data_IF_942312185268
#
_entry.id   IF_942312185268
#
_cell.length_a   1.000
_cell.length_b   1.000
_cell.length_c   1.000
_cell.angle_alpha   90.00
_cell.angle_beta   90.00
_cell.angle_gamma   90.00
#
_symmetry.space_group_name_H-M   'P 1'
#
loop_
_entity.id
_entity.type
_entity.pdbx_description
1 polymer ?
#
# COMPACT_ATOMS: atom_id res chain seq x y z
N UNK A 1 18.57 40.12 16.85
CA UNK A 1 18.21 38.80 17.89
C UNK A 1 16.96 38.91 17.31
N UNK A 2 15.86 37.74 16.64
CA UNK A 2 15.19 37.76 16.18
C UNK A 2 14.63 36.27 16.13
N UNK A 3 14.41 35.37 17.32
CA UNK A 3 14.49 33.68 17.47
C UNK A 3 13.87 33.05 16.26
N UNK A 4 15.05 31.99 15.81
CA UNK A 4 14.25 31.13 14.80
C UNK A 4 13.42 29.92 15.59
N UNK A 5 11.70 30.89 15.59
CA UNK A 5 10.58 30.08 16.26
C UNK A 5 10.10 29.55 14.87
N UNK A 6 11.30 28.21 14.30
CA UNK A 6 10.32 27.21 13.53
C UNK A 6 9.26 26.85 14.45
N UNK A 7 8.48 27.09 13.47
CA UNK A 7 7.42 25.90 13.52
C UNK A 7 7.81 24.58 13.41
N UNK A 8 8.38 24.27 14.41
CA UNK A 8 8.54 22.69 14.83
C UNK A 8 6.98 22.31 14.94
N UNK A 9 6.20 22.43 14.22
CA UNK A 9 4.81 21.14 14.34
C UNK A 9 4.87 20.49 14.66
N UNK A 10 4.51 20.02 16.09
CA UNK A 10 4.05 18.61 16.35
C UNK A 10 3.04 18.47 15.22
N UNK A 11 3.48 18.30 13.68
CA UNK A 11 2.56 17.85 13.20
C UNK A 11 1.64 16.49 13.46
N UNK A 12 0.29 16.82 13.64
CA UNK A 12 -0.79 16.06 13.40
C UNK A 12 -0.30 14.79 12.63
N UNK A 13 -0.52 13.50 13.33
CA UNK A 13 -0.18 12.10 12.55
C UNK A 13 -0.73 12.86 11.18
N UNK A 14 -0.21 12.40 9.99
CA UNK A 14 -1.19 13.04 8.80
C UNK A 14 -2.19 11.70 8.19
N UNK A 15 -2.26 10.61 8.70
CA UNK A 15 -3.53 9.43 8.60
C UNK A 15 -4.23 9.73 9.21
N UNK A 16 -5.44 8.93 8.67
CA UNK A 16 -6.53 8.75 8.87
C UNK A 16 -6.74 7.02 9.96
N UNK A 17 -8.06 7.29 10.71
CA UNK A 17 -8.22 6.20 11.43
C UNK A 17 -8.99 5.47 10.42
N UNK A 18 -9.44 4.08 10.72
CA UNK A 18 -9.60 2.56 10.28
C UNK A 18 -11.93 3.35 9.86
N UNK A 19 -11.96 3.92 10.80
CA UNK A 19 -13.51 4.93 10.68
C UNK A 19 -13.18 6.03 10.15
N UNK A 20 -12.03 6.66 9.22
CA UNK A 20 -12.46 7.98 8.49
C UNK A 20 -11.80 9.26 9.37
N UNK A 21 -12.05 9.05 10.53
CA UNK A 21 -11.10 10.46 11.32
C UNK A 21 -10.31 10.98 11.20
N UNK A 22 -9.69 11.70 11.46
CA UNK A 22 -8.30 12.14 11.51
C UNK A 22 -7.38 11.44 12.40
N UNK A 23 -6.19 10.73 12.98
CA UNK A 23 -5.49 10.79 13.60
C UNK A 23 -5.14 12.23 14.16
N UNK A 24 -5.53 12.11 15.59
CA UNK A 24 -4.86 13.48 16.71
C UNK A 24 -3.82 12.79 17.51
N UNK A 25 -3.26 11.88 16.88
CA UNK A 25 -2.10 12.00 17.49
C UNK A 25 -1.00 12.30 17.17
N UNK A 26 0.26 12.99 17.95
CA UNK A 26 1.64 13.58 17.22
C UNK A 26 2.38 12.62 16.33
N UNK A 27 2.58 13.43 15.42
CA UNK A 27 3.96 12.55 14.26
C UNK A 27 5.21 12.49 14.97
N UNK A 28 5.61 11.24 14.60
CA UNK A 28 7.20 11.35 15.30
C UNK A 28 8.40 12.36 14.77
N UNK A 29 9.07 12.53 15.47
CA UNK A 29 10.00 13.72 15.46
C UNK A 29 10.68 13.95 13.79
N UNK A 30 10.60 12.69 13.51
CA UNK A 30 11.40 11.89 12.19
C UNK A 30 10.32 11.99 11.38
N UNK A 31 8.97 10.95 11.43
CA UNK A 31 8.03 10.92 10.66
C UNK A 31 6.58 11.44 10.39
N UNK A 32 6.14 11.89 9.62
CA UNK A 32 4.61 11.93 9.24
C UNK A 32 3.32 11.43 10.02
N UNK A 33 3.85 10.63 10.69
CA UNK A 33 2.92 9.58 11.21
C UNK A 33 3.13 9.08 12.59
N UNK A 34 2.39 8.92 13.81
CA UNK A 34 2.46 8.40 14.61
C UNK A 34 2.94 7.09 14.82
N UNK A 35 3.19 6.33 16.01
CA UNK A 35 4.02 4.64 15.71
C UNK A 35 3.24 4.02 15.31
N UNK A 36 1.81 4.07 15.84
CA UNK A 36 0.55 3.29 15.10
C UNK A 36 0.90 3.17 13.44
N UNK A 37 0.79 4.28 12.87
CA UNK A 37 0.89 4.71 11.63
C UNK A 37 2.02 4.54 10.58
N UNK A 38 3.05 4.38 11.34
CA UNK A 38 4.42 4.18 10.87
C UNK A 38 4.48 3.22 10.18
N UNK A 39 4.31 1.55 10.67
CA UNK A 39 3.94 0.56 9.94
C UNK A 39 3.36 0.75 9.09
N UNK A 40 1.90 1.18 8.99
CA UNK A 40 0.98 1.69 7.95
C UNK A 40 1.80 2.20 6.57
N UNK A 41 2.50 3.44 6.80
CA UNK A 41 3.25 3.83 5.46
C UNK A 41 4.40 3.00 4.98
N UNK A 42 5.05 2.39 5.99
CA UNK A 42 5.90 0.76 5.40
C UNK A 42 5.19 -0.47 4.66
N UNK A 43 4.15 -0.61 4.60
CA UNK A 43 3.82 -1.24 3.72
C UNK A 43 3.43 -1.40 2.09
N UNK A 44 3.43 0.27 1.73
CA UNK A 44 3.40 0.62 0.54
C UNK A 44 4.63 0.67 -0.23
N UNK A 45 5.54 0.35 0.76
CA UNK A 45 7.35 0.14 0.18
C UNK A 45 7.09 -1.11 -0.60
N UNK A 46 6.49 -2.12 -0.34
CA UNK A 46 6.04 -3.38 -1.32
C UNK A 46 5.46 -3.05 -2.39
N UNK A 47 4.89 -2.42 -2.82
CA UNK A 47 4.59 -2.01 -4.01
C UNK A 47 5.23 -0.70 -4.73
N UNK A 48 6.63 -0.95 -5.13
CA UNK A 48 7.06 -0.53 -5.97
C UNK A 48 6.34 -1.15 -7.50
N UNK A 49 5.12 -0.74 -7.58
CA UNK A 49 3.73 -0.64 -8.88
C UNK A 49 4.68 -0.19 -9.81
N UNK A 50 5.75 -1.01 -10.36
CA UNK A 50 6.12 -0.34 -11.42
C UNK A 50 4.75 -0.46 -12.52
N UNK A 51 4.21 0.62 -13.01
CA UNK A 51 3.05 0.94 -13.84
C UNK A 51 2.73 -0.25 -14.85
N UNK A 52 3.78 -0.59 -15.61
CA UNK A 52 3.54 -1.65 -16.57
C UNK A 52 3.50 -2.90 -16.21
N UNK A 53 3.58 -3.09 -14.53
CA UNK A 53 3.30 -4.42 -14.07
C UNK A 53 1.69 -5.03 -14.14
N UNK A 54 0.78 -3.78 -13.88
CA UNK A 54 -0.26 -3.80 -13.44
C UNK A 54 -1.30 -4.36 -14.35
N UNK A 55 -1.59 -4.44 -15.57
CA UNK A 55 -2.16 -4.57 -17.15
C UNK A 55 -1.44 -6.26 -17.85
N UNK A 56 -0.07 -6.29 -17.28
CA UNK A 56 0.40 -7.64 -17.63
C UNK A 56 0.13 -8.64 -16.51
N UNK A 57 0.45 -8.41 -15.50
CA UNK A 57 0.25 -9.43 -14.17
C UNK A 57 -1.12 -9.58 -14.26
N UNK A 58 -2.25 -8.63 -14.19
CA UNK A 58 -3.91 -9.61 -14.56
C UNK A 58 -3.88 -10.62 -15.39
N UNK A 59 -3.22 -9.39 -16.90
CA UNK A 59 -3.19 -10.80 -18.13
C UNK A 59 -2.62 -11.67 -18.03
N UNK A 60 -1.56 -11.83 -17.30
CA UNK A 60 -1.10 -12.68 -16.96
C UNK A 60 -1.78 -14.10 -15.61
N UNK A 61 -2.16 -13.44 -15.09
CA UNK A 61 -2.67 -14.36 -13.90
C UNK A 61 -4.18 -14.84 -14.81
N UNK A 62 -4.89 -13.98 -15.37
CA UNK A 62 -6.17 -14.31 -16.25
C UNK A 62 -6.00 -15.68 -17.30
N UNK A 63 -4.68 -15.35 -18.18
CA UNK A 63 -4.22 -17.10 -19.11
C UNK A 63 -4.03 -17.98 -18.09
N UNK A 64 -3.39 -17.95 -17.09
CA UNK A 64 -2.78 -18.98 -16.50
C UNK A 64 -3.98 -19.68 -15.72
N UNK A 65 -4.84 -19.19 -15.09
CA UNK A 65 -6.30 -19.54 -14.83
C UNK A 65 -6.99 -20.34 -16.11
N UNK A 66 -7.32 -19.88 -17.38
CA UNK A 66 -7.70 -20.02 -18.20
C UNK A 66 -7.07 -21.83 -18.99
N UNK A 67 -5.20 -21.63 -18.84
CA UNK A 67 -4.88 -22.68 -19.15
C UNK A 67 -4.86 -23.90 -18.41
N UNK A 68 -5.09 -23.45 -16.62
CA UNK A 68 -4.94 -24.57 -16.25
C UNK A 68 -6.43 -25.24 -16.28
N UNK A 69 -7.72 -24.47 -16.40
CA UNK A 69 -8.67 -25.21 -16.17
C UNK A 69 -8.82 -26.07 -17.66
N UNK A 70 -8.49 -25.02 -18.80
CA UNK A 70 -8.67 -25.93 -20.14
C UNK A 70 -7.69 -27.10 -19.90
N UNK A 71 -6.86 -27.67 -19.15
CA UNK A 71 -6.03 -28.71 -19.22
C UNK A 71 -6.62 -29.60 -18.57
N UNK A 72 -7.01 -28.97 -17.42
CA UNK A 72 -7.59 -29.64 -16.59
C UNK A 72 -9.15 -30.33 -17.08
N UNK A 73 -9.88 -29.91 -18.00
CA UNK A 73 -11.12 -30.24 -18.58
C UNK A 73 -10.43 -31.27 -19.93
N UNK A 74 -9.42 -30.83 -20.55
CA UNK A 74 -9.04 -31.96 -21.40
C UNK A 74 -8.52 -33.57 -20.80
N UNK A 75 -8.51 -33.22 -19.36
CA UNK A 75 -7.45 -34.40 -18.74
C UNK A 75 -9.05 -34.97 -18.47
N UNK A 76 -9.06 -34.44 -18.11
CA UNK A 76 -11.07 -34.95 -17.65
C UNK A 76 -11.67 -35.74 -18.79
N UNK A 77 -11.81 -34.95 -19.51
CA UNK A 77 -12.79 -35.17 -21.01
C UNK A 77 -11.85 -36.43 -22.03
N UNK A 78 -10.57 -36.88 -21.50
CA UNK A 78 -9.92 -37.48 -21.90
C UNK A 78 -9.28 -37.13 -24.01
N UNK A 79 -9.49 -36.27 -23.90
CA UNK A 79 -8.99 -35.22 -25.42
C UNK A 79 -7.83 -34.98 -25.43
#
# INVERSE_FOLDING_TARGET
MGEEAGFRIMSSCAATNKDGSSCSNDAMADSKYCHVHQDAAGTDTKARADPDHGFWTMLAGAFAVIFVTYFLLRLALGL
#
